data_IF_671039899810
#
_entry.id   IF_671039899810
#
_cell.length_a   1.000
_cell.length_b   1.000
_cell.length_c   1.000
_cell.angle_alpha   90.00
_cell.angle_beta   90.00
_cell.angle_gamma   90.00
#
_symmetry.space_group_name_H-M   'P 1'
#
loop_
_entity.id
_entity.type
_entity.pdbx_description
1 polymer ?
#
# COMPACT_ATOMS: atom_id res chain seq x y z
N UNK A 1 22.94 21.77 8.71
CA UNK A 1 21.43 22.69 8.52
C UNK A 1 21.02 21.56 8.86
N UNK A 2 20.16 21.45 9.58
CA UNK A 2 18.58 21.18 10.11
C UNK A 2 17.39 21.97 9.64
N UNK A 3 17.23 21.08 8.25
CA UNK A 3 15.37 20.50 7.57
C UNK A 3 14.18 20.99 8.50
N UNK A 4 13.85 22.35 8.50
CA UNK A 4 12.73 22.06 8.73
C UNK A 4 12.13 21.66 7.58
N UNK A 5 11.24 20.63 7.93
CA UNK A 5 10.80 19.71 7.38
C UNK A 5 9.03 20.27 7.41
N UNK A 6 8.13 20.42 6.35
CA UNK A 6 6.90 20.99 6.34
C UNK A 6 6.25 20.18 7.08
N UNK A 7 6.64 18.72 7.26
CA UNK A 7 6.06 17.76 8.38
C UNK A 7 5.89 17.84 9.85
N UNK A 8 6.98 18.27 10.26
CA UNK A 8 7.43 18.88 11.41
C UNK A 8 6.34 20.13 11.82
N UNK A 9 6.02 21.05 10.94
CA UNK A 9 5.47 21.86 11.16
C UNK A 9 4.17 21.61 11.31
N UNK A 10 3.10 21.01 10.75
CA UNK A 10 2.24 20.56 10.75
C UNK A 10 2.22 19.86 11.87
N UNK A 11 2.54 18.63 12.58
CA UNK A 11 2.96 18.12 13.56
C UNK A 11 2.44 18.25 14.73
N UNK A 12 3.41 20.12 14.81
CA UNK A 12 3.22 20.59 15.93
C UNK A 12 2.06 21.76 16.07
N UNK A 13 1.82 22.55 14.20
CA UNK A 13 0.55 23.11 14.71
C UNK A 13 -0.66 21.93 15.46
N UNK A 14 -1.04 20.47 14.57
CA UNK A 14 -1.75 19.71 14.78
C UNK A 14 -2.08 19.18 16.45
N UNK A 15 -0.94 19.39 17.30
CA UNK A 15 -0.74 18.87 18.51
C UNK A 15 -0.92 20.12 19.70
N UNK A 16 -1.17 21.14 19.32
CA UNK A 16 -1.39 22.22 19.93
C UNK A 16 -3.27 22.91 20.10
N UNK A 17 -3.91 21.75 19.27
CA UNK A 17 -5.34 21.85 19.59
C UNK A 17 -5.97 20.66 21.01
N UNK A 18 -6.55 21.30 21.29
CA UNK A 18 -7.24 21.01 22.54
C UNK A 18 -8.08 19.41 22.41
N UNK A 19 -7.49 18.42 22.75
CA UNK A 19 -8.19 17.22 23.06
C UNK A 19 -7.51 16.63 21.58
N UNK A 20 -6.73 16.83 20.70
CA UNK A 20 -6.08 16.62 19.18
C UNK A 20 -4.62 15.77 19.86
N UNK A 21 -4.53 14.47 19.72
CA UNK A 21 -2.59 14.05 20.15
C UNK A 21 -2.61 13.43 18.61
N UNK A 22 -1.63 13.57 18.11
CA UNK A 22 -1.46 12.98 16.82
C UNK A 22 0.39 12.65 17.06
N UNK A 23 0.26 11.25 16.70
CA UNK A 23 1.65 10.75 16.78
C UNK A 23 1.66 10.14 15.19
N UNK A 24 2.69 10.31 14.95
CA UNK A 24 3.65 9.41 13.80
C UNK A 24 3.67 8.13 13.88
N UNK A 25 3.15 7.28 13.36
CA UNK A 25 3.55 6.07 13.13
C UNK A 25 4.56 5.89 12.43
N UNK A 26 5.80 5.56 12.49
CA UNK A 26 6.46 4.96 11.02
C UNK A 26 5.84 3.60 10.05
N UNK A 27 5.98 4.16 9.23
CA UNK A 27 5.38 3.45 8.09
C UNK A 27 6.29 2.34 8.26
N UNK A 28 5.97 1.11 8.73
CA UNK A 28 6.86 0.00 8.72
C UNK A 28 6.61 -0.85 7.24
N UNK A 29 7.91 -0.64 6.77
CA UNK A 29 7.80 -1.54 5.27
C UNK A 29 7.45 -3.32 5.76
N UNK A 30 7.35 -3.60 6.85
CA UNK A 30 6.89 -5.29 7.12
C UNK A 30 5.65 -5.22 7.89
N UNK A 31 4.85 -4.21 6.92
CA UNK A 31 3.63 -4.87 7.05
C UNK A 31 3.54 -6.05 6.12
N UNK A 32 2.88 -7.36 6.93
CA UNK A 32 2.74 -8.51 6.43
C UNK A 32 2.16 -8.29 4.98
N UNK A 33 2.28 -8.44 3.86
CA UNK A 33 2.28 -7.56 2.59
C UNK A 33 1.43 -7.66 2.06
N UNK A 34 0.45 -7.93 2.39
CA UNK A 34 -1.31 -8.82 2.01
C UNK A 34 -2.11 -7.92 2.17
N UNK A 35 -2.62 -6.64 3.17
CA UNK A 35 -2.72 -5.51 3.87
C UNK A 35 -4.34 -5.25 2.93
N UNK A 36 -2.61 -4.53 1.68
CA UNK A 36 -3.08 -3.82 0.86
C UNK A 36 -3.52 -4.08 -0.68
N UNK A 37 -3.37 -5.30 -0.49
CA UNK A 37 -3.42 -6.49 -1.79
C UNK A 37 -4.70 -6.99 -2.14
N UNK A 38 -5.22 -7.40 -2.79
CA UNK A 38 -6.57 -8.13 -3.56
C UNK A 38 -6.01 -9.21 -3.73
N UNK A 39 -6.53 -10.09 -2.45
CA UNK A 39 -6.33 -11.84 -2.42
C UNK A 39 -7.98 -12.02 -3.44
N UNK A 40 -6.72 -12.98 -4.48
CA UNK A 40 -7.88 -13.66 -5.56
C UNK A 40 -7.92 -15.56 -4.78
N UNK A 41 -8.26 -16.26 -4.92
CA UNK A 41 -8.11 -17.65 -4.41
C UNK A 41 -8.03 -18.38 -5.67
N UNK A 42 -7.93 -17.90 -7.10
CA UNK A 42 -7.64 -19.03 -8.04
C UNK A 42 -6.88 -17.84 -8.63
N UNK A 43 -6.00 -19.04 -9.61
CA UNK A 43 -4.71 -18.03 -10.60
C UNK A 43 -5.47 -17.36 -11.60
N UNK A 44 -7.02 -17.95 -12.23
CA UNK A 44 -7.54 -17.50 -12.98
C UNK A 44 -8.36 -16.11 -13.27
N UNK A 45 -8.63 -15.85 -12.05
CA UNK A 45 -9.38 -14.58 -11.39
C UNK A 45 -8.59 -13.88 -11.11
N UNK A 46 -6.93 -14.01 -10.61
CA UNK A 46 -5.74 -13.18 -10.55
C UNK A 46 -5.38 -12.84 -12.19
N UNK A 47 -5.23 -13.39 -12.89
CA UNK A 47 -5.29 -13.64 -14.41
C UNK A 47 -6.21 -12.55 -15.21
N UNK A 48 -7.62 -12.70 -15.30
CA UNK A 48 -8.31 -12.05 -15.32
C UNK A 48 -8.36 -10.54 -14.91
N UNK A 49 -8.25 -10.67 -13.58
CA UNK A 49 -7.84 -9.45 -13.00
C UNK A 49 -6.92 -8.25 -13.40
N UNK A 50 -5.23 -8.90 -13.51
CA UNK A 50 -4.05 -8.10 -14.28
C UNK A 50 -4.66 -7.94 -15.66
N UNK A 51 -4.95 -8.86 -16.49
CA UNK A 51 -5.71 -8.55 -18.14
C UNK A 51 -6.25 -6.51 -18.24
N UNK A 52 -7.45 -6.80 -16.94
CA UNK A 52 -7.92 -5.42 -16.95
C UNK A 52 -7.67 -4.36 -17.03
N UNK A 53 -6.56 -5.14 -15.11
CA UNK A 53 -5.76 -3.60 -15.08
C UNK A 53 -5.05 -3.28 -15.46
N UNK A 54 -4.46 -4.01 -16.26
CA UNK A 54 -3.36 -4.15 -17.47
C UNK A 54 -3.39 -2.67 -18.35
N UNK A 55 -5.03 -3.25 -18.77
CA UNK A 55 -5.36 -2.02 -19.98
C UNK A 55 -5.68 -0.96 -19.75
N UNK A 56 -6.35 -0.98 -18.04
CA UNK A 56 -6.32 0.04 -17.40
C UNK A 56 -5.59 1.37 -17.39
N UNK A 57 -4.45 0.37 -16.96
CA UNK A 57 -2.95 1.79 -16.57
C UNK A 57 -1.69 1.63 -17.17
N UNK A 58 -2.32 0.98 -18.73
CA UNK A 58 -1.34 0.77 -20.00
C UNK A 58 -0.19 0.57 -19.57
N UNK A 59 0.11 -0.76 -18.64
CA UNK A 59 1.46 -1.35 -18.21
C UNK A 59 0.71 -2.72 -18.12
N UNK A 60 2.22 -3.66 -18.55
CA UNK A 60 1.67 -5.14 -17.97
C UNK A 60 1.66 -5.49 -16.42
N UNK A 61 0.65 -5.87 -16.19
CA UNK A 61 0.24 -6.69 -15.19
C UNK A 61 0.45 -7.99 -15.23
N UNK A 62 0.41 -8.64 -13.67
CA UNK A 62 1.00 -9.96 -13.61
C UNK A 62 0.27 -10.47 -12.72
N UNK A 63 -0.16 -12.13 -13.05
CA UNK A 63 -0.70 -12.28 -11.36
C UNK A 63 0.82 -13.30 -10.48
N UNK A 64 0.58 -13.14 -9.16
CA UNK A 64 1.69 -13.69 -8.40
C UNK A 64 1.45 -14.87 -7.62
N UNK A 65 1.88 -15.90 -6.99
CA UNK A 65 1.17 -16.62 -5.66
C UNK A 65 1.54 -15.65 -4.54
N UNK A 66 1.18 -15.88 -3.72
CA UNK A 66 1.84 -14.98 -2.11
C UNK A 66 2.58 -16.04 -1.15
N UNK A 67 2.87 -16.05 -0.75
CA UNK A 67 3.79 -17.11 0.09
C UNK A 67 3.32 -16.73 1.68
N UNK A 68 2.54 -15.60 1.80
CA UNK A 68 2.08 -15.37 3.48
C UNK A 68 0.54 -15.83 3.21
N UNK A 69 -0.45 -15.52 1.88
CA UNK A 69 -1.80 -15.44 2.46
C UNK A 69 -2.26 -17.16 1.55
N UNK A 70 -1.40 -17.65 1.17
CA UNK A 70 -1.84 -18.98 -0.07
C UNK A 70 -3.04 -18.67 -0.98
N UNK A 71 -2.94 -17.35 -1.63
CA UNK A 71 -3.58 -16.90 -2.51
C UNK A 71 -2.82 -16.19 -3.36
N UNK A 72 -3.53 -15.67 -4.71
CA UNK A 72 -3.10 -15.04 -5.71
C UNK A 72 -3.28 -13.22 -5.50
N UNK A 73 -2.13 -12.31 -5.89
CA UNK A 73 -2.09 -11.34 -5.84
C UNK A 73 -1.59 -10.77 -7.57
N UNK A 74 -2.14 -9.49 -7.83
CA UNK A 74 -1.49 -8.72 -9.27
C UNK A 74 -0.65 -7.87 -8.68
N UNK A 75 0.49 -7.47 -10.01
CA UNK A 75 1.44 -6.81 -9.37
C UNK A 75 2.24 -6.67 -10.67
N UNK A 76 2.97 -4.76 -10.81
CA UNK A 76 3.55 -4.95 -12.29
C UNK A 76 4.86 -5.99 -12.59
N UNK A 77 4.98 -6.04 -13.47
CA UNK A 77 6.54 -6.81 -14.02
C UNK A 77 7.35 -5.52 -14.24
#
# INVERSE_FOLDING_TARGET
MKGDSLMDRLLEAVNKIPGVSVKLQPFSDEEHSCTRKVRYVHRESADQAARLMGKKLGRRMVAYPCRYCDGWHVGSQ
#
